data_IF_108560051947
#
_entry.id   IF_108560051947
#
_cell.length_a   1.000
_cell.length_b   1.000
_cell.length_c   1.000
_cell.angle_alpha   90.00
_cell.angle_beta   90.00
_cell.angle_gamma   90.00
#
_symmetry.space_group_name_H-M   'P 1'
#
loop_
_entity.id
_entity.type
_entity.pdbx_description
1 polymer ?
#
# COMPACT_ATOMS: atom_id res chain seq x y z
N UNK A 1 4.78 -23.12 8.58
CA UNK A 1 4.16 -22.07 8.15
C UNK A 1 3.01 -22.22 7.00
N UNK A 2 1.79 -22.13 7.65
CA UNK A 2 0.52 -22.53 7.12
C UNK A 2 0.41 -22.15 5.89
N UNK A 3 0.15 -22.15 4.77
CA UNK A 3 -0.50 -21.42 3.32
C UNK A 3 -1.76 -21.53 3.24
N UNK A 4 -2.31 -20.56 2.99
CA UNK A 4 -3.67 -20.11 2.94
C UNK A 4 -3.92 -19.57 1.35
N UNK A 5 -4.79 -20.36 0.64
CA UNK A 5 -5.19 -20.07 -0.75
C UNK A 5 -6.77 -19.40 -0.58
N UNK A 6 -6.27 -18.15 -1.75
CA UNK A 6 -7.26 -17.11 -1.49
C UNK A 6 -7.74 -17.25 -3.17
N UNK A 7 -8.60 -16.97 -3.25
CA UNK A 7 -9.30 -17.16 -4.98
C UNK A 7 -10.19 -15.25 -4.82
N UNK A 8 -9.57 -14.54 -5.79
CA UNK A 8 -9.97 -13.02 -6.25
C UNK A 8 -10.13 -12.90 -7.29
N UNK A 9 -11.42 -12.44 -7.43
CA UNK A 9 -11.98 -12.27 -9.04
C UNK A 9 -11.82 -10.65 -9.19
N UNK A 10 -10.90 -10.41 -10.81
CA UNK A 10 -11.01 -9.13 -10.73
C UNK A 10 -11.62 -8.43 -11.95
N UNK A 11 -11.85 -7.25 -12.34
CA UNK A 11 -12.47 -6.58 -13.47
C UNK A 11 -11.54 -6.64 -14.71
N UNK A 12 -11.41 -6.95 -16.23
CA UNK A 12 -10.41 -7.26 -16.70
C UNK A 12 -9.64 -5.76 -16.87
N UNK A 13 -10.06 -4.66 -16.67
CA UNK A 13 -8.91 -3.80 -16.80
C UNK A 13 -7.96 -3.65 -15.25
N UNK A 14 -8.42 -4.37 -14.10
CA UNK A 14 -7.90 -4.62 -12.81
C UNK A 14 -6.96 -5.81 -13.55
N UNK A 15 -7.07 -7.16 -14.12
CA UNK A 15 -6.45 -8.04 -14.40
C UNK A 15 -5.66 -7.57 -15.08
N UNK A 16 -5.67 -6.68 -16.58
CA UNK A 16 -4.84 -6.57 -17.20
C UNK A 16 -3.83 -5.52 -16.81
N UNK A 17 -3.78 -4.56 -15.25
CA UNK A 17 -3.03 -3.94 -14.69
C UNK A 17 -2.14 -4.36 -13.94
N UNK A 18 -2.56 -5.81 -13.07
CA UNK A 18 -1.84 -7.07 -13.04
C UNK A 18 -1.07 -7.35 -13.54
N UNK A 19 -1.34 -8.30 -14.85
CA UNK A 19 -0.13 -8.59 -15.92
C UNK A 19 0.52 -7.64 -16.26
N UNK A 20 0.68 -6.92 -16.32
CA UNK A 20 1.75 -5.20 -16.99
C UNK A 20 2.22 -5.35 -15.76
N UNK A 21 2.35 -4.92 -14.27
CA UNK A 21 2.64 -5.27 -13.10
C UNK A 21 3.56 -6.11 -12.60
N UNK A 22 3.01 -7.66 -12.96
CA UNK A 22 3.92 -9.05 -12.98
C UNK A 22 4.82 -8.89 -13.99
N UNK A 23 4.95 -8.66 -15.04
CA UNK A 23 5.89 -8.34 -16.19
C UNK A 23 6.97 -7.11 -16.13
N UNK A 24 6.22 -6.43 -15.49
CA UNK A 24 7.39 -5.45 -15.03
C UNK A 24 8.24 -5.62 -13.96
N UNK A 25 7.77 -6.18 -12.79
CA UNK A 25 8.82 -6.39 -11.59
C UNK A 25 9.69 -7.73 -12.33
N UNK A 26 9.01 -8.48 -12.91
CA UNK A 26 9.57 -9.96 -13.42
C UNK A 26 8.92 -10.99 -12.07
N UNK A 27 7.76 -10.99 -11.92
CA UNK A 27 7.26 -11.82 -10.79
C UNK A 27 5.71 -12.07 -11.38
N UNK A 28 4.70 -13.08 -10.41
CA UNK A 28 3.41 -12.98 -10.77
C UNK A 28 2.46 -12.61 -9.85
N UNK A 29 1.57 -12.42 -10.25
CA UNK A 29 0.71 -11.81 -10.09
C UNK A 29 -0.03 -11.78 -8.73
N UNK A 30 -0.15 -13.05 -8.16
CA UNK A 30 -0.16 -13.69 -7.07
C UNK A 30 1.61 -13.03 -5.99
N UNK A 31 2.69 -12.30 -6.56
CA UNK A 31 3.84 -11.78 -6.26
C UNK A 31 3.76 -10.43 -5.71
N UNK A 32 2.44 -9.57 -7.29
CA UNK A 32 2.07 -8.51 -7.12
C UNK A 32 1.31 -7.97 -5.76
N UNK A 33 0.52 -9.20 -5.55
CA UNK A 33 -0.81 -8.72 -4.17
C UNK A 33 0.00 -9.31 -3.13
N UNK A 34 0.81 -10.27 -2.94
CA UNK A 34 1.98 -10.50 -1.86
C UNK A 34 2.80 -8.78 -1.57
N UNK A 35 3.12 -8.15 -2.24
CA UNK A 35 3.82 -6.89 -2.13
C UNK A 35 3.16 -5.73 -2.05
N UNK A 36 1.81 -5.57 -2.63
CA UNK A 36 0.95 -5.01 -1.77
C UNK A 36 0.52 -5.09 -0.54
N UNK A 37 0.37 -6.23 0.13
CA UNK A 37 0.02 -6.57 1.11
C UNK A 37 1.49 -5.78 2.28
N UNK A 38 2.26 -6.36 1.60
CA UNK A 38 3.79 -5.79 2.61
C UNK A 38 3.38 -4.04 2.21
N UNK A 39 2.84 -3.22 1.53
CA UNK A 39 3.13 -1.48 1.44
C UNK A 39 2.19 -1.63 2.55
N UNK A 40 0.82 -2.21 2.78
CA UNK A 40 -0.33 -1.54 3.60
C UNK A 40 0.25 -2.05 4.35
N UNK A 41 1.00 -3.30 5.26
CA UNK A 41 1.49 -3.18 6.23
C UNK A 41 2.36 -2.23 7.00
N UNK A 42 3.43 -1.61 6.26
CA UNK A 42 4.03 -0.53 6.22
C UNK A 42 3.02 1.00 6.47
N UNK A 43 2.62 0.73 5.17
CA UNK A 43 1.27 2.50 5.66
C UNK A 43 0.38 1.97 6.95
N UNK A 44 -0.05 0.89 7.41
CA UNK A 44 -0.62 1.06 8.93
C UNK A 44 -0.22 1.02 10.11
N UNK A 45 1.30 0.48 10.20
CA UNK A 45 2.27 0.57 11.16
C UNK A 45 2.64 2.23 11.37
N UNK A 46 3.42 2.89 9.97
CA UNK A 46 3.52 4.23 9.74
C UNK A 46 2.44 5.12 10.39
N UNK A 47 0.81 4.67 10.18
CA UNK A 47 -0.11 5.67 10.72
C UNK A 47 -0.29 5.37 11.92
N UNK A 48 -0.29 4.27 12.67
CA UNK A 48 -0.58 4.18 14.25
C UNK A 48 0.77 4.81 15.10
N UNK A 49 1.71 5.29 14.42
CA UNK A 49 2.95 6.47 14.73
C UNK A 49 2.36 7.52 14.97
N UNK A 50 1.50 8.26 13.89
CA UNK A 50 1.12 9.44 13.54
C UNK A 50 2.22 10.23 12.03
N UNK A 51 2.61 8.83 11.18
CA UNK A 51 3.53 9.55 10.36
C UNK A 51 2.42 9.21 8.92
N UNK A 52 3.20 9.64 7.87
CA UNK A 52 2.16 9.08 6.39
C UNK A 52 3.24 8.85 5.67
N UNK A 53 2.99 8.06 4.69
CA UNK A 53 3.99 7.63 3.74
C UNK A 53 3.60 8.28 2.14
N UNK A 54 4.49 8.66 1.79
CA UNK A 54 4.46 9.59 0.74
C UNK A 54 5.84 9.37 -0.25
N UNK A 55 5.49 9.57 -1.93
CA UNK A 55 6.49 9.94 -2.54
C UNK A 55 7.12 11.19 -2.60
N UNK A 56 9.35 10.82 -2.43
CA UNK A 56 10.20 11.94 -2.06
C UNK A 56 11.08 11.86 -3.29
N UNK A 57 11.11 12.99 -3.55
CA UNK A 57 12.45 13.61 -4.82
C UNK A 57 13.29 14.34 -3.93
N UNK A 58 14.41 13.90 -4.19
CA UNK A 58 15.41 14.36 -2.79
C UNK A 58 15.08 14.75 -1.29
N UNK A 59 14.68 15.80 -0.95
CA UNK A 59 14.98 16.47 0.14
C UNK A 59 12.76 16.79 0.59
N UNK A 60 11.96 16.50 -0.78
CA UNK A 60 10.75 17.09 -0.61
C UNK A 60 9.83 15.93 -1.12
N UNK A 61 8.62 16.01 -0.20
CA UNK A 61 7.43 14.96 -0.28
C UNK A 61 6.87 15.54 -1.80
N UNK A 62 6.57 14.96 -2.71
CA UNK A 62 5.78 15.10 -4.43
C UNK A 62 4.67 14.41 -4.07
N UNK A 63 4.16 13.56 -3.50
CA UNK A 63 3.29 12.95 -3.28
C UNK A 63 2.91 12.51 -2.02
N UNK A 64 1.65 12.48 -1.23
CA UNK A 64 1.05 11.15 -0.02
C UNK A 64 0.70 9.82 -0.69
N UNK A 65 1.01 9.33 -0.63
CA UNK A 65 0.42 7.55 -1.08
C UNK A 65 -0.57 6.82 -0.23
N UNK A 66 -0.58 7.30 1.50
CA UNK A 66 -0.96 7.24 2.75
C UNK A 66 -1.20 8.03 3.89
N UNK A 67 -2.22 8.33 3.88
CA UNK A 67 -2.73 9.55 4.76
C UNK A 67 -3.42 10.73 3.79
N UNK A 68 -4.34 10.89 4.11
CA UNK A 68 -5.63 11.36 4.95
C UNK A 68 -6.76 10.53 4.51
N UNK A 69 -7.19 9.05 5.38
CA UNK A 69 -8.49 8.49 5.86
C UNK A 69 -8.53 9.45 7.26
N UNK A 70 -9.56 10.82 7.31
CA UNK A 70 -9.51 11.63 8.44
C UNK A 70 -9.37 10.81 9.65
N UNK A 71 -8.53 11.31 10.63
CA UNK A 71 -8.40 11.69 12.18
C UNK A 71 -8.81 13.20 12.69
N UNK A 72 -9.24 14.38 12.63
CA UNK A 72 -9.78 14.87 13.21
C UNK A 72 -8.50 15.87 13.76
N UNK A 73 -8.39 16.93 13.29
CA UNK A 73 -7.51 17.86 13.76
C UNK A 73 -7.75 18.21 15.10
N UNK A 74 -7.37 17.38 16.05
CA UNK A 74 -7.87 17.75 17.45
C UNK A 74 -7.41 16.05 18.71
N UNK A 75 -6.56 15.73 18.14
CA UNK A 75 -5.88 14.72 19.29
C UNK A 75 -4.67 14.33 19.09
N UNK A 76 -3.73 15.62 19.05
CA UNK A 76 -2.28 16.14 19.69
C UNK A 76 -2.38 16.89 20.68
N UNK A 77 -3.00 16.60 21.82
CA UNK A 77 -2.37 17.18 22.86
C UNK A 77 -4.03 16.29 24.19
N UNK A 78 -3.06 14.94 24.59
CA UNK A 78 -3.32 14.84 26.01
C UNK A 78 -2.53 13.65 25.70
N UNK A 79 -1.32 13.85 27.13
CA UNK A 79 -0.52 13.53 28.06
C UNK A 79 0.98 12.87 27.00
#
# INVERSE_FOLDING_TARGET
MTMSRMNVEFTPATDAALERLAETLGTSKAGILRFGIALMQIAVREQASGNSIGVVNGQQVVREVVGVWSIPAGQKERA
#
